data_IF_571790389061
#
_entry.id   IF_571790389061
#
_cell.length_a   1.000
_cell.length_b   1.000
_cell.length_c   1.000
_cell.angle_alpha   90.00
_cell.angle_beta   90.00
_cell.angle_gamma   90.00
#
_symmetry.space_group_name_H-M   'P 1'
#
loop_
_entity.id
_entity.type
_entity.pdbx_description
1 polymer ?
#
# COMPACT_ATOMS: atom_id res chain seq x y z
N UNK A 1 -4.49 22.10 16.21
CA UNK A 1 -4.26 20.73 16.43
C UNK A 1 -4.22 20.71 18.43
N UNK A 2 -5.04 19.73 18.79
CA UNK A 2 -4.57 19.51 20.40
C UNK A 2 -3.54 18.21 19.93
N UNK A 3 -2.54 18.34 21.03
CA UNK A 3 -1.85 16.95 21.50
C UNK A 3 -2.13 16.47 22.28
N UNK A 4 -2.11 14.89 22.50
CA UNK A 4 -2.68 14.04 23.99
C UNK A 4 -1.63 13.17 24.24
N UNK A 5 -1.27 13.02 25.33
CA UNK A 5 0.32 11.96 25.52
C UNK A 5 -0.80 10.56 25.24
N UNK A 6 -0.18 9.70 24.75
CA UNK A 6 -0.12 8.11 24.98
C UNK A 6 0.31 7.04 26.00
N UNK A 7 0.16 6.02 26.20
CA UNK A 7 0.98 5.32 26.38
C UNK A 7 1.60 4.61 26.36
N UNK A 8 3.19 4.05 27.03
CA UNK A 8 4.63 3.66 26.52
C UNK A 8 4.30 2.39 24.80
N UNK A 9 4.87 3.40 24.27
CA UNK A 9 5.00 2.31 23.10
C UNK A 9 5.65 1.19 22.56
N UNK A 10 6.37 0.90 23.50
CA UNK A 10 8.00 -0.29 22.88
C UNK A 10 7.74 -0.96 24.47
N UNK A 11 8.17 -2.43 24.42
CA UNK A 11 7.99 -3.59 25.29
C UNK A 11 9.55 -3.28 25.74
N UNK A 12 10.18 -3.54 26.91
CA UNK A 12 11.86 -3.59 27.36
C UNK A 12 12.42 -4.73 26.10
N UNK A 13 11.90 -5.49 25.84
CA UNK A 13 12.75 -6.75 24.33
C UNK A 13 12.93 -5.71 23.64
N UNK A 14 11.92 -4.77 22.93
CA UNK A 14 12.21 -3.78 22.06
C UNK A 14 13.13 -2.87 22.19
N UNK A 15 13.29 -1.71 23.37
CA UNK A 15 13.99 -1.35 23.62
C UNK A 15 15.48 -1.90 23.77
N UNK A 16 15.50 -3.27 24.06
CA UNK A 16 16.54 -3.55 24.37
C UNK A 16 17.24 -4.01 23.05
N UNK A 17 16.22 -3.97 21.84
CA UNK A 17 16.89 -4.30 20.46
C UNK A 17 17.70 -3.17 20.24
N UNK A 18 16.60 -1.87 19.93
CA UNK A 18 17.21 -0.62 19.82
C UNK A 18 18.56 0.08 20.88
N UNK A 19 18.32 -0.81 21.74
CA UNK A 19 20.13 0.13 22.24
C UNK A 19 21.01 -1.09 21.57
N UNK A 20 20.88 -2.34 21.59
CA UNK A 20 22.10 -3.13 20.82
C UNK A 20 22.14 -2.81 19.09
N UNK A 21 21.40 -2.63 18.09
CA UNK A 21 21.45 -1.75 17.22
C UNK A 21 22.18 -0.42 17.41
N UNK A 22 22.15 0.23 18.46
CA UNK A 22 22.75 1.26 18.50
C UNK A 22 24.57 1.20 18.97
N UNK A 23 24.57 0.09 19.74
CA UNK A 23 26.09 -0.13 20.22
C UNK A 23 26.59 -0.41 18.98
N UNK A 24 25.68 -1.45 17.62
CA UNK A 24 26.47 -2.26 16.74
C UNK A 24 26.83 -1.07 15.90
N UNK A 25 26.21 0.16 15.72
CA UNK A 25 26.76 1.45 15.19
C UNK A 25 27.42 2.51 15.64
N UNK A 26 27.87 2.15 16.90
CA UNK A 26 28.75 3.05 17.31
C UNK A 26 28.13 3.89 18.04
N UNK A 27 26.53 4.27 18.57
CA UNK A 27 25.93 5.40 19.08
C UNK A 27 26.43 5.51 20.39
N UNK A 28 26.71 6.65 20.91
CA UNK A 28 26.40 7.00 22.41
C UNK A 28 25.37 6.81 22.91
N UNK A 29 24.84 6.07 23.00
CA UNK A 29 22.68 5.82 23.33
C UNK A 29 23.02 5.20 24.66
N UNK A 30 22.81 5.69 25.45
CA UNK A 30 22.57 5.22 26.83
C UNK A 30 21.45 4.44 27.51
N UNK A 31 19.94 5.81 26.88
CA UNK A 31 18.87 4.97 27.01
C UNK A 31 17.36 5.27 26.09
N UNK A 32 16.56 4.75 26.17
CA UNK A 32 15.44 4.55 24.36
C UNK A 32 14.30 4.44 25.39
N UNK A 33 13.34 5.59 25.54
CA UNK A 33 11.88 5.89 26.00
C UNK A 33 11.08 5.87 24.69
N UNK A 34 9.79 5.31 24.74
CA UNK A 34 9.20 5.81 23.37
C UNK A 34 7.37 5.45 24.39
N UNK A 35 6.90 7.04 24.16
CA UNK A 35 5.29 6.96 23.93
C UNK A 35 4.37 7.11 23.09
N UNK A 36 3.39 6.74 22.53
CA UNK A 36 2.48 7.49 22.06
C UNK A 36 2.19 8.45 22.06
N UNK A 37 2.23 9.30 20.85
CA UNK A 37 1.59 11.18 20.85
C UNK A 37 0.62 10.97 20.11
N UNK A 38 -0.64 11.18 20.11
CA UNK A 38 -1.98 11.78 19.18
C UNK A 38 -2.09 13.18 19.15
N UNK A 39 -2.42 13.47 17.86
CA UNK A 39 -2.41 14.39 17.03
C UNK A 39 -3.80 14.65 16.88
N UNK A 40 -4.55 15.77 17.55
CA UNK A 40 -5.92 16.09 16.94
C UNK A 40 -6.85 17.15 16.25
N UNK A 41 -6.82 16.87 14.96
CA UNK A 41 -7.27 17.84 14.02
C UNK A 41 -8.80 18.52 14.34
N UNK A 42 -9.51 19.39 14.96
CA UNK A 42 -10.14 20.04 15.47
C UNK A 42 -10.83 21.35 14.81
N UNK A 43 -11.93 21.17 14.45
CA UNK A 43 -13.01 22.54 13.67
C UNK A 43 -13.14 24.05 14.80
N UNK A 44 -13.32 22.90 15.69
CA UNK A 44 -13.77 23.85 17.10
C UNK A 44 -13.22 22.83 18.21
N UNK A 45 -12.78 24.22 19.12
CA UNK A 45 -12.98 23.60 20.78
C UNK A 45 -13.43 22.58 21.44
N UNK A 46 -13.11 21.31 22.27
CA UNK A 46 -13.91 20.41 22.60
C UNK A 46 -14.14 21.01 23.93
N UNK A 47 -15.67 21.05 24.46
CA UNK A 47 -15.98 20.89 26.01
C UNK A 47 -15.43 19.86 26.75
N UNK A 48 -15.86 19.50 28.07
CA UNK A 48 -14.76 19.04 29.21
C UNK A 48 -15.36 17.60 28.84
N UNK A 49 -16.56 17.43 28.64
CA UNK A 49 -16.93 15.88 27.89
C UNK A 49 -16.33 15.38 27.17
N UNK A 50 -16.55 16.41 26.08
CA UNK A 50 -15.84 15.45 24.73
C UNK A 50 -13.84 15.28 24.91
N UNK A 51 -13.32 16.35 25.51
CA UNK A 51 -12.31 16.06 25.95
C UNK A 51 -12.14 14.65 27.02
N UNK A 52 -12.71 14.96 27.88
CA UNK A 52 -12.44 13.37 28.39
C UNK A 52 -13.14 12.13 27.96
N UNK A 53 -13.93 12.19 26.83
CA UNK A 53 -14.30 10.94 26.17
C UNK A 53 -13.39 10.33 25.08
N UNK A 54 -12.51 11.96 24.20
CA UNK A 54 -11.39 11.99 23.60
C UNK A 54 -10.00 10.72 24.35
N UNK A 55 -9.83 11.55 25.06
CA UNK A 55 -8.72 10.99 26.07
C UNK A 55 -8.94 9.85 26.18
N UNK A 56 -10.16 9.53 26.94
CA UNK A 56 -10.78 8.06 27.12
C UNK A 56 -10.54 6.75 25.82
N UNK A 57 -11.02 7.70 24.62
CA UNK A 57 -10.47 7.13 23.55
C UNK A 57 -8.92 6.64 22.48
N UNK A 58 -8.52 7.50 23.48
CA UNK A 58 -6.91 7.38 23.26
C UNK A 58 -6.18 6.70 24.13
N UNK A 59 -6.72 6.29 25.63
CA UNK A 59 -6.52 5.17 26.39
C UNK A 59 -6.06 4.23 26.15
N UNK A 60 -5.28 3.42 24.90
CA UNK A 60 -5.03 1.71 24.79
C UNK A 60 -3.85 1.41 24.65
N UNK A 61 -3.84 -0.22 24.83
CA UNK A 61 -2.51 -1.01 24.73
C UNK A 61 -2.11 -1.83 25.95
N UNK A 62 -1.08 -1.86 26.21
CA UNK A 62 -0.71 -2.56 27.28
C UNK A 62 -0.33 -2.05 28.25
N UNK A 63 -0.62 -2.12 29.27
CA UNK A 63 -0.30 -1.36 30.27
C UNK A 63 1.32 -1.62 31.03
N UNK A 64 2.07 -0.80 30.23
CA UNK A 64 3.60 -0.79 30.55
C UNK A 64 3.50 0.34 31.67
N UNK A 65 4.59 0.56 32.55
CA UNK A 65 4.97 1.72 33.70
C UNK A 65 5.46 3.02 32.67
N UNK A 66 4.90 3.99 33.10
CA UNK A 66 5.18 4.97 32.36
C UNK A 66 6.85 5.73 33.07
N UNK A 67 7.60 6.29 32.70
CA UNK A 67 8.44 7.11 33.30
C UNK A 67 8.41 8.52 32.60
N UNK A 68 9.36 9.32 33.51
CA UNK A 68 9.10 10.80 32.74
C UNK A 68 10.57 10.80 31.71
N UNK A 69 9.73 11.42 31.16
CA UNK A 69 10.45 11.93 29.84
C UNK A 69 11.64 12.72 30.41
N UNK A 70 12.75 11.47 29.61
CA UNK A 70 14.54 12.49 30.06
C UNK A 70 15.24 12.66 28.40
N UNK A 71 15.99 13.26 28.36
CA UNK A 71 16.82 13.35 27.17
C UNK A 71 15.66 13.94 25.64
N UNK A 72 16.56 13.33 24.67
CA UNK A 72 16.49 14.40 23.30
C UNK A 72 15.35 13.76 22.77
N UNK A 73 13.91 14.61 22.52
CA UNK A 73 12.88 14.09 21.81
C UNK A 73 13.16 13.99 20.22
N UNK A 74 12.63 12.88 19.90
CA UNK A 74 12.80 12.67 18.26
C UNK A 74 11.20 12.08 17.77
N UNK A 75 10.71 12.42 18.05
CA UNK A 75 8.68 12.58 16.89
C UNK A 75 8.53 11.82 15.82
N UNK A 76 8.94 10.47 15.70
CA UNK A 76 8.40 9.71 14.68
C UNK A 76 6.75 10.01 14.32
N UNK A 77 6.70 10.39 12.89
CA UNK A 77 5.52 10.51 12.38
C UNK A 77 5.52 10.02 10.89
N UNK A 78 3.59 9.59 10.20
CA UNK A 78 3.93 9.59 9.10
C UNK A 78 4.02 10.83 8.28
N UNK A 79 4.56 10.69 6.87
CA UNK A 79 5.52 12.10 6.35
C UNK A 79 3.90 12.71 5.92
N UNK A 80 4.08 14.12 6.24
CA UNK A 80 3.82 15.39 5.51
C UNK A 80 3.07 14.58 3.94
N UNK A 81 1.84 15.28 3.87
CA UNK A 81 0.87 14.87 2.50
C UNK A 81 0.07 13.32 2.73
N UNK A 82 0.54 12.82 3.52
CA UNK A 82 0.14 10.96 3.69
C UNK A 82 -0.96 10.72 4.76
N UNK A 83 -1.98 10.34 4.93
CA UNK A 83 -2.93 9.78 5.81
C UNK A 83 -2.60 8.43 6.23
N UNK A 84 -2.64 8.08 7.36
CA UNK A 84 -1.93 6.25 7.97
C UNK A 84 -3.41 5.85 7.79
N UNK A 85 -3.28 4.52 7.99
CA UNK A 85 -4.50 3.77 7.75
C UNK A 85 -5.09 3.96 9.59
N UNK A 86 -4.24 4.19 10.51
CA UNK A 86 -4.85 4.46 12.16
C UNK A 86 -5.06 5.54 12.15
N UNK A 87 -4.67 6.18 11.40
CA UNK A 87 -5.64 8.23 11.23
C UNK A 87 -6.98 7.65 10.74
N UNK A 88 -7.49 7.06 9.70
CA UNK A 88 -8.88 7.31 9.07
C UNK A 88 -9.61 5.86 10.09
N UNK A 89 -9.44 4.90 10.68
CA UNK A 89 -9.96 4.24 11.54
C UNK A 89 -10.22 5.29 12.92
N UNK A 90 -9.13 5.88 13.73
CA UNK A 90 -9.25 6.23 14.59
C UNK A 90 -10.26 7.56 14.64
N UNK A 91 -9.86 8.27 13.53
CA UNK A 91 -11.38 9.31 12.94
C UNK A 91 -12.90 8.63 12.89
N UNK A 92 -13.10 7.66 12.34
CA UNK A 92 -13.80 6.81 12.16
C UNK A 92 -14.58 6.63 13.43
N UNK A 93 -13.76 6.36 14.60
CA UNK A 93 -14.00 5.34 15.82
C UNK A 93 -14.27 7.30 16.52
N UNK A 94 -14.13 8.17 16.82
CA UNK A 94 -14.04 9.67 16.98
C UNK A 94 -15.35 9.80 16.55
N UNK A 95 -15.43 9.92 15.40
CA UNK A 95 -17.22 10.30 14.75
C UNK A 95 -18.27 9.55 14.97
N UNK A 96 -18.21 8.17 14.92
CA UNK A 96 -19.03 7.47 16.04
C UNK A 96 -19.33 6.94 17.29
N UNK A 97 -18.36 8.13 18.12
CA UNK A 97 -18.64 8.28 19.38
C UNK A 97 -19.10 9.94 19.34
N UNK A 98 -19.74 10.14 18.51
CA UNK A 98 -20.49 11.68 18.78
C UNK A 98 -19.34 12.79 18.70
N UNK A 99 -18.00 12.45 18.34
CA UNK A 99 -16.85 14.02 18.60
C UNK A 99 -17.07 14.19 17.25
N UNK A 100 -18.30 15.07 16.72
CA UNK A 100 -18.17 15.85 15.32
C UNK A 100 -17.30 17.04 15.29
N UNK A 101 -16.42 17.48 16.06
CA UNK A 101 -15.65 18.47 16.10
C UNK A 101 -14.01 17.70 15.75
N UNK A 102 -14.06 16.58 15.57
CA UNK A 102 -12.46 15.78 15.17
C UNK A 102 -12.56 15.75 13.80
N UNK A 103 -11.85 16.06 13.28
CA UNK A 103 -11.74 16.64 11.61
C UNK A 103 -10.91 15.45 10.93
N UNK A 104 -9.77 15.10 11.96
CA UNK A 104 -8.70 14.10 11.61
C UNK A 104 -7.96 13.76 13.00
N UNK A 105 -8.05 12.62 13.54
CA UNK A 105 -6.43 11.80 14.09
C UNK A 105 -5.28 11.61 13.78
N UNK A 106 -4.45 11.81 14.12
CA UNK A 106 -3.04 11.22 13.88
C UNK A 106 -2.30 10.87 14.94
N UNK A 107 -1.48 9.75 14.50
CA UNK A 107 -0.66 9.01 15.89
C UNK A 107 1.07 9.30 15.22
N UNK A 108 1.91 9.55 16.17
CA UNK A 108 3.17 9.18 16.20
C UNK A 108 3.89 8.98 17.56
N UNK A 109 4.98 8.53 17.21
CA UNK A 109 5.68 7.90 18.52
C UNK A 109 6.80 8.98 19.16
N UNK A 110 6.84 9.61 20.45
CA UNK A 110 7.82 10.00 20.39
C UNK A 110 9.43 9.44 20.95
N UNK A 111 9.92 9.30 20.76
CA UNK A 111 11.04 8.43 21.27
C UNK A 111 12.06 9.49 22.29
N UNK A 112 12.26 8.96 23.64
CA UNK A 112 12.90 10.77 24.02
C UNK A 112 14.91 9.43 24.97
N UNK A 113 15.50 10.23 24.10
CA UNK A 113 16.29 9.11 23.61
C UNK A 113 18.00 9.91 25.04
N UNK A 114 18.62 9.20 25.54
CA UNK A 114 19.57 9.42 26.35
C UNK A 114 21.05 8.63 26.24
N UNK A 115 21.99 9.82 25.55
CA UNK A 115 23.41 9.74 25.34
C UNK A 115 24.01 10.33 26.35
N UNK A 116 25.31 9.29 26.23
CA UNK A 116 26.49 9.36 26.86
C UNK A 116 27.30 10.57 26.69
N UNK A 117 27.28 11.06 25.20
CA UNK A 117 27.92 12.46 24.95
C UNK A 117 26.98 13.04 23.59
N UNK A 118 26.79 13.96 23.14
CA UNK A 118 26.60 14.97 22.04
C UNK A 118 26.69 14.23 21.28
N UNK A 119 25.45 13.84 20.15
CA UNK A 119 25.55 13.10 18.40
C UNK A 119 26.22 14.25 17.85
N UNK A 120 26.99 13.61 17.21
CA UNK A 120 27.48 14.51 15.13
C UNK A 120 26.20 14.02 14.44
N UNK A 121 26.06 15.09 13.52
CA UNK A 121 25.23 14.89 12.70
C UNK A 121 25.22 13.70 12.10
N UNK A 122 26.33 13.11 11.58
CA UNK A 122 26.21 11.38 11.02
C UNK A 122 25.60 10.83 11.94
N UNK A 123 25.86 10.49 12.96
CA UNK A 123 25.14 10.07 14.22
C UNK A 123 23.89 9.71 14.66
N UNK A 124 23.19 11.32 14.40
CA UNK A 124 21.60 11.67 14.31
C UNK A 124 21.22 11.02 12.94
N UNK A 125 21.79 10.88 12.12
CA UNK A 125 20.92 10.32 10.84
C UNK A 125 21.16 8.68 10.91
N UNK A 126 22.00 8.45 11.60
CA UNK A 126 22.17 6.72 11.96
C UNK A 126 20.82 6.55 12.99
N UNK A 127 20.89 7.23 14.27
CA UNK A 127 19.75 6.83 15.03
C UNK A 127 18.64 7.17 14.54
N UNK A 128 18.40 8.07 13.54
CA UNK A 128 17.16 8.41 13.21
C UNK A 128 17.24 7.24 12.21
N UNK A 129 17.48 6.83 10.94
CA UNK A 129 17.25 5.40 10.37
C UNK A 129 17.41 3.87 10.67
N UNK A 130 17.16 4.18 12.42
CA UNK A 130 16.88 3.14 13.45
C UNK A 130 15.56 3.10 13.77
N UNK A 131 15.38 4.37 13.98
CA UNK A 131 13.87 4.64 14.66
C UNK A 131 12.61 4.62 14.13
N UNK A 132 12.77 5.12 12.53
CA UNK A 132 11.73 5.34 11.49
C UNK A 132 11.93 4.23 10.18
N UNK A 133 10.65 4.39 9.48
CA UNK A 133 11.08 3.75 8.02
C UNK A 133 10.80 5.29 7.37
N UNK A 134 11.74 5.43 6.33
CA UNK A 134 12.00 6.80 5.53
C UNK A 134 11.37 6.67 4.49
N UNK A 135 10.48 5.15 4.27
CA UNK A 135 9.52 5.44 2.85
C UNK A 135 8.78 5.91 3.55
N UNK A 136 7.81 5.65 4.65
CA UNK A 136 7.01 6.27 5.23
C UNK A 136 6.75 7.33 6.07
N UNK A 137 7.66 8.03 7.13
CA UNK A 137 7.77 8.10 8.06
C UNK A 137 9.17 8.95 7.86
N UNK A 138 8.75 10.59 8.97
CA UNK A 138 9.75 11.55 9.22
C UNK A 138 9.77 11.74 10.57
N UNK A 139 10.91 12.59 10.96
CA UNK A 139 11.28 12.32 12.15
C UNK A 139 11.26 14.16 12.56
N UNK A 140 10.73 14.43 13.53
CA UNK A 140 10.32 15.86 14.28
C UNK A 140 11.31 16.55 15.43
N UNK A 141 11.50 17.40 15.65
CA UNK A 141 11.94 17.59 16.76
C UNK A 141 11.62 18.27 18.33
N UNK A 142 10.21 17.93 17.72
CA UNK A 142 9.23 18.88 18.80
C UNK A 142 8.01 18.44 17.97
N UNK A 143 6.52 18.79 19.04
CA UNK A 143 5.73 18.06 18.84
C UNK A 143 4.40 19.02 17.64
N UNK A 144 4.97 20.54 17.88
CA UNK A 144 4.28 21.69 17.38
C UNK A 144 4.64 21.16 15.83
N UNK A 145 5.70 20.91 14.94
CA UNK A 145 6.42 20.43 13.91
C UNK A 145 5.09 19.20 13.23
N UNK A 146 4.36 18.77 14.29
CA UNK A 146 3.30 17.88 13.77
C UNK A 146 1.99 18.61 12.81
N UNK A 147 1.64 19.65 13.37
CA UNK A 147 1.37 20.68 12.55
C UNK A 147 1.30 20.30 11.06
N UNK A 148 2.53 20.32 10.55
CA UNK A 148 2.62 19.72 9.20
C UNK A 148 1.66 18.44 8.62
N UNK A 149 1.33 18.03 9.44
CA UNK A 149 0.71 16.48 8.69
C UNK A 149 -0.85 17.03 8.61
N UNK A 150 -1.37 17.90 9.18
CA UNK A 150 -2.51 18.61 8.97
C UNK A 150 -2.80 19.90 8.25
N UNK A 151 -1.85 20.14 7.08
CA UNK A 151 -1.92 21.13 6.08
C UNK A 151 -2.65 20.85 4.59
N UNK A 152 -3.76 21.87 4.75
CA UNK A 152 -4.80 21.64 3.52
C UNK A 152 -3.98 22.25 2.76
N UNK A 153 -3.97 21.79 1.32
CA UNK A 153 -3.46 22.51 0.35
C UNK A 153 -4.93 22.99 -0.57
N UNK A 154 -4.68 24.18 -1.66
CA UNK A 154 -5.57 24.09 -2.15
C UNK A 154 -5.46 23.09 -3.53
N UNK A 155 -6.90 22.72 -4.62
CA UNK A 155 -6.79 22.51 -5.48
C UNK A 155 -5.97 22.54 -6.91
N UNK A 156 -4.35 21.88 -6.74
CA UNK A 156 -3.82 22.82 -8.12
C UNK A 156 -4.85 22.50 -9.50
N UNK A 157 -4.65 23.54 -10.35
CA UNK A 157 -5.39 23.42 -11.73
C UNK A 157 -5.35 22.40 -12.12
N UNK A 158 -6.24 22.13 -13.85
CA UNK A 158 -5.24 21.27 -14.94
C UNK A 158 -4.29 21.65 -15.44
N UNK A 159 -3.09 20.85 -16.11
CA UNK A 159 -2.21 21.94 -16.74
C UNK A 159 -2.36 21.04 -18.51
N UNK A 160 -2.27 22.22 -19.55
CA UNK A 160 -2.68 21.96 -20.89
C UNK A 160 -1.11 21.66 -21.00
N UNK A 161 -0.83 20.73 -21.90
CA UNK A 161 0.92 20.41 -22.87
C UNK A 161 0.73 21.08 -24.43
N UNK A 162 1.50 22.25 -24.56
CA UNK A 162 1.35 22.98 -25.74
C UNK A 162 1.70 22.18 -26.83
N UNK A 163 0.59 20.89 -27.46
CA UNK A 163 1.30 20.36 -28.75
C UNK A 163 1.34 21.61 -29.96
N UNK A 164 0.32 22.00 -29.95
CA UNK A 164 -0.14 22.92 -31.33
C UNK A 164 0.81 23.73 -31.64
N UNK A 165 1.42 24.60 -30.60
CA UNK A 165 2.72 25.29 -30.71
C UNK A 165 3.87 24.92 -30.80
N UNK A 166 3.93 23.32 -29.80
CA UNK A 166 5.34 23.07 -29.38
C UNK A 166 5.55 21.90 -30.20
N UNK A 167 4.51 21.15 -30.82
CA UNK A 167 4.83 19.84 -31.47
C UNK A 167 4.94 18.65 -31.05
N UNK A 168 5.62 17.99 -31.38
CA UNK A 168 6.18 16.89 -30.44
C UNK A 168 6.94 17.29 -29.77
N UNK A 169 8.13 18.41 -29.66
CA UNK A 169 8.70 18.43 -28.71
C UNK A 169 8.15 18.96 -27.36
N UNK A 170 6.88 19.14 -26.86
CA UNK A 170 6.37 19.20 -25.87
C UNK A 170 5.67 18.25 -25.41
N UNK A 171 5.60 17.73 -26.09
CA UNK A 171 5.10 16.28 -26.20
C UNK A 171 5.98 14.70 -25.19
N UNK A 172 7.25 15.24 -26.04
CA UNK A 172 8.74 14.30 -25.38
C UNK A 172 9.01 15.00 -23.70
N UNK A 173 8.83 16.57 -24.19
CA UNK A 173 9.17 17.26 -22.61
C UNK A 173 8.04 16.72 -21.33
N UNK A 174 7.16 16.54 -22.02
CA UNK A 174 5.96 16.36 -20.92
C UNK A 174 6.03 14.58 -20.78
N UNK A 175 6.49 13.39 -21.29
CA UNK A 175 7.12 12.65 -21.45
C UNK A 175 7.88 12.30 -20.71
N UNK A 176 8.93 12.70 -19.88
CA UNK A 176 10.15 12.90 -19.05
C UNK A 176 9.43 13.34 -17.98
N UNK A 177 8.97 14.97 -17.91
CA UNK A 177 8.50 15.18 -16.86
C UNK A 177 7.25 14.61 -16.47
N UNK A 178 6.25 14.23 -16.96
CA UNK A 178 5.07 13.40 -16.14
C UNK A 178 6.12 11.90 -16.16
N UNK A 179 6.63 11.38 -16.63
CA UNK A 179 7.20 10.32 -16.12
C UNK A 179 6.28 8.96 -17.27
N UNK A 180 5.42 9.39 -18.52
CA UNK A 180 4.45 8.57 -18.76
C UNK A 180 5.13 7.46 -19.64
N UNK A 181 6.58 7.54 -20.30
CA UNK A 181 7.18 6.47 -20.75
C UNK A 181 6.31 5.69 -21.96
N UNK A 182 6.09 7.07 -22.73
CA UNK A 182 5.93 6.73 -23.82
C UNK A 182 6.51 6.31 -25.16
N UNK A 183 6.07 5.09 -25.66
CA UNK A 183 7.23 5.38 -26.93
C UNK A 183 6.71 5.90 -27.82
N UNK A 184 7.69 5.60 -29.42
CA UNK A 184 7.91 6.54 -30.08
C UNK A 184 6.62 6.84 -31.18
N UNK A 185 5.97 5.71 -31.16
CA UNK A 185 4.68 5.48 -32.08
C UNK A 185 3.50 5.68 -31.24
N UNK A 186 3.74 5.91 -29.29
CA UNK A 186 2.43 6.43 -29.04
C UNK A 186 2.43 7.65 -28.90
N UNK A 187 3.54 8.42 -28.49
CA UNK A 187 3.96 9.56 -29.23
C UNK A 187 3.67 10.24 -30.69
N UNK A 188 3.95 9.63 -31.53
CA UNK A 188 3.28 9.86 -32.67
C UNK A 188 1.68 9.78 -32.95
N UNK A 189 1.37 8.73 -32.55
CA UNK A 189 -0.53 8.71 -32.33
C UNK A 189 -1.18 9.94 -31.81
N UNK A 190 -0.55 10.54 -30.15
CA UNK A 190 -1.19 11.40 -29.47
C UNK A 190 -0.59 12.56 -30.35
N UNK A 191 0.22 13.07 -31.23
CA UNK A 191 0.11 13.84 -31.98
C UNK A 191 -0.58 14.35 -32.84
N UNK A 192 -0.62 13.06 -33.36
CA UNK A 192 -1.88 13.35 -34.60
C UNK A 192 -3.21 13.23 -34.36
N UNK A 193 -3.61 12.37 -32.87
CA UNK A 193 -5.21 12.65 -32.20
C UNK A 193 -5.54 14.22 -32.07
N UNK A 194 -4.36 14.70 -31.17
CA UNK A 194 -4.56 15.72 -30.54
C UNK A 194 -4.15 17.17 -31.40
N UNK A 195 -3.05 16.91 -31.81
CA UNK A 195 -2.84 18.35 -33.46
C UNK A 195 -3.95 18.33 -34.68
N UNK A 196 -4.05 16.75 -35.05
CA UNK A 196 -4.55 16.91 -36.56
C UNK A 196 -6.22 16.69 -36.37
N UNK A 197 -6.69 15.53 -35.19
CA UNK A 197 -8.02 14.94 -35.41
C UNK A 197 -8.80 16.19 -34.12
N UNK A 198 -8.27 16.31 -33.26
CA UNK A 198 -9.10 17.00 -32.24
C UNK A 198 -8.95 18.36 -32.30
N UNK A 199 -7.73 19.09 -33.07
CA UNK A 199 -7.62 20.46 -32.96
C UNK A 199 -7.13 21.34 -31.68
N UNK A 200 -6.64 20.32 -30.86
CA UNK A 200 -6.47 21.05 -29.11
C UNK A 200 -5.46 20.57 -28.33
N UNK A 201 -4.83 21.05 -27.64
CA UNK A 201 -3.84 20.65 -26.63
C UNK A 201 -4.71 19.74 -26.04
N UNK A 202 -3.93 18.32 -25.39
CA UNK A 202 -4.29 17.30 -24.70
C UNK A 202 -4.16 18.19 -22.73
N UNK A 203 -4.99 17.78 -21.82
CA UNK A 203 -4.46 17.74 -20.73
C UNK A 203 -3.81 16.91 -20.47
N UNK A 204 -2.91 17.43 -19.06
CA UNK A 204 -1.78 16.47 -18.12
C UNK A 204 -2.47 15.23 -18.09
N UNK A 205 -3.85 15.57 -17.55
CA UNK A 205 -4.68 14.48 -16.85
C UNK A 205 -4.78 13.33 -18.30
N UNK A 206 -4.95 13.56 -19.43
CA UNK A 206 -5.39 12.66 -20.64
C UNK A 206 -4.18 12.13 -21.02
N UNK A 207 -3.24 12.52 -21.58
CA UNK A 207 -1.64 12.11 -21.33
C UNK A 207 -1.40 10.73 -20.14
N UNK A 208 -1.61 11.51 -18.82
CA UNK A 208 -1.11 10.13 -17.57
C UNK A 208 -2.28 9.11 -17.72
N UNK A 209 -3.07 8.96 -18.23
CA UNK A 209 -5.10 7.84 -18.45
C UNK A 209 -4.06 7.25 -19.57
N UNK A 210 -3.79 8.02 -20.71
CA UNK A 210 -3.29 7.15 -22.23
C UNK A 210 -2.34 6.29 -21.43
N UNK A 211 -1.21 6.77 -20.59
CA UNK A 211 -0.06 6.10 -20.86
C UNK A 211 -0.07 5.23 -19.86
N UNK A 212 -0.91 4.97 -18.66
CA UNK A 212 -1.43 3.90 -17.60
C UNK A 212 -1.78 3.05 -18.24
N UNK A 213 -2.92 3.12 -19.44
CA UNK A 213 -3.98 2.24 -20.09
C UNK A 213 -2.70 1.64 -21.24
N UNK A 214 -2.13 2.65 -21.97
CA UNK A 214 -0.95 1.18 -22.79
C UNK A 214 0.39 1.03 -22.71
N UNK A 215 0.38 0.87 -20.84
CA UNK A 215 1.28 1.04 -20.33
C UNK A 215 1.34 -1.14 -20.52
N UNK A 216 2.96 -2.15 -20.45
CA UNK A 216 2.96 -2.82 -20.63
C UNK A 216 1.96 -3.62 -19.68
N UNK A 217 1.79 -3.76 -18.59
CA UNK A 217 1.12 -4.19 -17.75
C UNK A 217 -0.49 -4.11 -17.80
N UNK A 218 -1.10 -2.82 -18.48
CA UNK A 218 -2.02 -2.89 -18.32
C UNK A 218 -2.60 -3.78 -19.63
N UNK A 219 -1.66 -3.48 -21.10
CA UNK A 219 -1.72 -3.33 -22.26
C UNK A 219 -1.38 -5.54 -22.07
N UNK A 220 -0.86 -5.65 -21.66
CA UNK A 220 -0.01 -6.75 -21.80
C UNK A 220 0.65 -7.27 -23.16
N UNK A 221 1.32 -5.95 -24.02
CA UNK A 221 1.65 -6.18 -25.30
C UNK A 221 2.69 -7.34 -25.26
N UNK A 222 2.91 -8.02 -24.28
CA UNK A 222 4.28 -9.27 -24.95
C UNK A 222 3.60 -10.42 -25.15
N UNK A 223 1.98 -10.30 -24.68
CA UNK A 223 1.08 -11.26 -24.68
C UNK A 223 0.61 -11.67 -25.63
N UNK A 224 0.21 -10.90 -26.21
CA UNK A 224 -0.80 -10.34 -27.59
C UNK A 224 0.14 -10.15 -28.66
N UNK A 225 1.66 -10.36 -28.59
CA UNK A 225 2.63 -9.93 -29.26
C UNK A 225 2.94 -11.17 -30.35
N UNK A 226 2.92 -11.11 -32.03
CA UNK A 226 3.73 -11.67 -33.03
C UNK A 226 5.07 -12.47 -32.25
N UNK A 227 5.44 -13.56 -32.83
CA UNK A 227 6.68 -14.01 -32.33
C UNK A 227 7.70 -14.83 -33.74
N UNK A 228 8.58 -14.38 -33.76
CA UNK A 228 9.73 -14.95 -34.71
C UNK A 228 10.87 -15.68 -34.02
N UNK A 229 10.52 -17.25 -33.51
CA UNK A 229 11.81 -17.76 -32.64
C UNK A 229 12.96 -18.40 -33.72
N UNK A 230 14.02 -18.19 -33.49
CA UNK A 230 15.09 -18.61 -34.67
C UNK A 230 14.78 -18.62 -36.06
N UNK A 231 14.61 -17.47 -36.66
CA UNK A 231 13.98 -16.56 -37.46
C UNK A 231 12.48 -17.87 -38.50
N UNK A 232 12.13 -18.09 -37.34
CA UNK A 232 11.03 -18.86 -37.91
C UNK A 232 9.57 -18.29 -37.26
N UNK A 233 8.51 -17.55 -38.20
CA UNK A 233 7.63 -17.07 -37.69
C UNK A 233 6.52 -17.82 -36.70
N UNK A 234 6.27 -17.56 -35.55
CA UNK A 234 5.02 -18.63 -34.85
C UNK A 234 3.50 -18.35 -35.29
N UNK A 235 2.96 -19.14 -35.11
CA UNK A 235 1.08 -18.77 -35.61
C UNK A 235 0.02 -18.37 -34.67
N UNK A 236 1.06 -18.26 -33.42
CA UNK A 236 -0.28 -17.94 -31.88
C UNK A 236 0.62 -16.91 -31.25
N UNK A 237 0.36 -15.84 -30.60
CA UNK A 237 0.59 -15.25 -29.30
C UNK A 237 1.07 -15.75 -28.57
N UNK A 238 1.23 -15.55 -26.95
CA UNK A 238 1.47 -16.60 -26.23
C UNK A 238 0.01 -16.67 -25.37
N UNK A 239 -0.96 -15.58 -25.41
CA UNK A 239 -2.21 -15.49 -25.02
C UNK A 239 -2.88 -16.62 -25.61
N UNK A 240 -2.98 -16.24 -26.85
CA UNK A 240 -3.34 -17.84 -27.81
C UNK A 240 -3.09 -18.87 -27.30
N UNK A 241 -1.93 -19.17 -27.04
CA UNK A 241 -1.49 -20.76 -26.89
C UNK A 241 -2.36 -21.09 -25.17
N UNK A 242 -2.21 -20.18 -24.56
CA UNK A 242 -2.89 -19.95 -23.05
C UNK A 242 -4.67 -20.44 -23.49
N UNK A 243 -5.26 -19.51 -24.44
CA UNK A 243 -6.57 -19.95 -24.93
C UNK A 243 -6.95 -21.20 -25.50
N UNK A 244 -6.19 -22.03 -25.59
CA UNK A 244 -6.07 -22.87 -26.98
C UNK A 244 -6.68 -24.63 -25.52
N UNK A 245 -6.02 -23.98 -24.29
CA UNK A 245 -6.05 -24.85 -23.40
C UNK A 245 -8.18 -25.41 -22.74
N UNK A 246 -8.36 -23.80 -23.32
CA UNK A 246 -10.26 -23.71 -22.88
C UNK A 246 -11.11 -24.12 -24.29
N UNK A 247 -10.04 -23.63 -25.43
CA UNK A 247 -10.87 -24.08 -26.57
C UNK A 247 -10.90 -25.84 -26.91
N UNK A 248 -9.76 -26.23 -26.35
CA UNK A 248 -10.05 -27.71 -26.07
C UNK A 248 -10.37 -28.63 -25.05
N UNK A 249 -10.65 -28.10 -23.62
CA UNK A 249 -11.05 -28.82 -22.36
C UNK A 249 -12.27 -27.14 -22.01
N UNK A 250 -13.52 -27.03 -22.04
CA UNK A 250 -14.41 -26.01 -22.11
C UNK A 250 -14.68 -26.99 -21.05
N UNK A 251 -14.82 -27.82 -20.49
CA UNK A 251 -15.91 -28.14 -19.14
C UNK A 251 -15.74 -28.09 -18.03
N UNK A 252 -17.22 -28.15 -17.38
CA UNK A 252 -17.05 -27.24 -16.28
C UNK A 252 -16.75 -25.52 -16.36
N UNK A 253 -16.41 -24.82 -17.02
CA UNK A 253 -15.74 -23.33 -17.66
C UNK A 253 -16.86 -22.68 -17.41
N UNK A 254 -17.40 -21.74 -16.69
CA UNK A 254 -18.40 -20.41 -16.66
C UNK A 254 -18.09 -19.41 -17.29
N UNK A 255 -16.94 -19.28 -16.83
CA UNK A 255 -16.32 -17.88 -17.42
C UNK A 255 -14.99 -18.00 -17.58
N UNK A 256 -14.26 -17.04 -18.43
CA UNK A 256 -12.34 -17.28 -18.53
C UNK A 256 -12.40 -16.07 -19.42
N UNK A 257 -11.47 -15.04 -19.30
CA UNK A 257 -10.68 -14.40 -20.46
C UNK A 257 -12.08 -13.47 -20.35
N UNK A 258 -12.97 -13.09 -19.82
CA UNK A 258 -13.58 -11.84 -20.01
C UNK A 258 -14.80 -10.96 -18.92
N UNK A 259 -13.74 -11.14 -17.55
CA UNK A 259 -14.31 -10.86 -16.35
C UNK A 259 -13.02 -11.05 -15.32
N UNK A 260 -12.74 -10.35 -14.05
CA UNK A 260 -11.69 -10.24 -13.35
C UNK A 260 -10.89 -11.38 -12.89
N UNK A 261 -11.98 -12.45 -12.49
CA UNK A 261 -11.55 -13.74 -12.35
C UNK A 261 -12.28 -15.03 -13.62
N UNK A 262 -11.58 -16.01 -13.46
CA UNK A 262 -12.37 -16.93 -13.74
C UNK A 262 -13.54 -17.77 -12.89
N UNK A 263 -14.74 -18.73 -13.68
CA UNK A 263 -15.76 -19.07 -12.73
C UNK A 263 -15.55 -20.37 -13.82
N UNK A 264 -15.58 -21.39 -12.25
CA UNK A 264 -16.20 -22.98 -12.74
C UNK A 264 -17.12 -23.35 -11.85
N UNK A 265 -18.08 -24.18 -12.34
CA UNK A 265 -18.49 -25.27 -11.87
C UNK A 265 -18.74 -25.58 -10.13
N UNK A 266 -19.59 -25.40 -9.60
CA UNK A 266 -19.51 -25.95 -7.92
C UNK A 266 -20.58 -27.42 -7.58
N UNK A 267 -21.10 -27.19 -6.55
CA UNK A 267 -21.91 -27.90 -5.83
C UNK A 267 -23.02 -27.09 -5.53
N UNK A 268 -24.18 -27.89 -5.45
CA UNK A 268 -25.47 -27.64 -4.65
C UNK A 268 -25.28 -27.19 -3.42
N UNK A 269 -25.48 -26.51 -2.32
CA UNK A 269 -25.44 -26.81 -1.31
C UNK A 269 -26.09 -25.83 -0.46
N UNK A 270 -26.20 -25.49 1.16
CA UNK A 270 -27.07 -24.50 1.83
C UNK A 270 -25.90 -23.62 1.89
N UNK A 271 -26.54 -22.18 1.34
CA UNK A 271 -25.59 -20.98 1.71
C UNK A 271 -26.08 -20.24 2.85
N UNK A 272 -25.52 -20.01 3.74
CA UNK A 272 -25.42 -19.36 5.17
C UNK A 272 -25.34 -18.42 5.10
N UNK A 273 -26.89 -17.21 5.11
CA UNK A 273 -26.39 -16.27 4.92
C UNK A 273 -27.74 -15.13 5.70
N UNK A 274 -27.99 -13.99 6.34
CA UNK A 274 -29.10 -13.27 6.64
C UNK A 274 -29.83 -12.95 5.34
N UNK A 275 -31.47 -13.44 5.68
CA UNK A 275 -32.63 -13.16 4.81
C UNK A 275 -32.43 -11.77 5.13
N UNK A 276 -32.76 -11.22 3.62
CA UNK A 276 -32.49 -9.27 3.58
C UNK A 276 -33.83 -8.73 4.04
N UNK A 277 -35.31 -9.30 4.03
CA UNK A 277 -36.30 -9.32 4.48
C UNK A 277 -36.63 -9.33 6.29
N UNK A 278 -36.23 -10.79 7.07
CA UNK A 278 -36.28 -10.64 8.33
C UNK A 278 -35.13 -10.30 8.72
N UNK A 279 -34.22 -10.77 8.62
CA UNK A 279 -32.89 -10.66 9.13
C UNK A 279 -32.35 -11.81 9.87
N UNK A 280 -33.18 -12.77 9.61
CA UNK A 280 -32.65 -13.96 10.29
C UNK A 280 -31.58 -14.95 9.18
N UNK A 281 -30.43 -15.36 9.70
CA UNK A 281 -29.86 -16.77 9.52
C UNK A 281 -30.89 -17.81 8.67
N UNK A 282 -30.35 -18.18 8.31
CA UNK A 282 -30.62 -19.58 7.07
C UNK A 282 -29.87 -20.06 6.04
N UNK A 283 -29.86 -21.32 5.63
CA UNK A 283 -29.76 -21.69 4.40
C UNK A 283 -30.44 -21.79 3.20
N UNK A 284 -30.16 -21.14 2.24
CA UNK A 284 -30.70 -21.16 1.10
C UNK A 284 -29.95 -22.27 0.13
N UNK A 285 -30.75 -22.98 -0.37
CA UNK A 285 -30.08 -24.46 -1.34
C UNK A 285 -30.05 -23.98 -2.94
N UNK A 286 -28.56 -23.50 -2.88
CA UNK A 286 -28.37 -23.23 -4.34
C UNK A 286 -27.11 -23.95 -5.06
N UNK A 287 -26.37 -23.38 -5.82
CA UNK A 287 -25.15 -23.34 -6.66
C UNK A 287 -23.95 -22.64 -6.17
N UNK A 288 -23.29 -23.59 -5.51
CA UNK A 288 -22.00 -22.37 -5.04
C UNK A 288 -21.01 -22.76 -6.16
N UNK A 289 -21.10 -21.80 -7.20
CA UNK A 289 -19.82 -22.16 -7.89
C UNK A 289 -18.68 -21.52 -7.53
N UNK A 290 -17.27 -21.89 -8.21
CA UNK A 290 -16.04 -21.43 -7.72
C UNK A 290 -15.55 -20.36 -8.57
N UNK A 291 -14.74 -18.87 -8.02
CA UNK A 291 -14.22 -18.30 -8.85
C UNK A 291 -12.84 -18.46 -8.33
N UNK A 292 -11.74 -18.39 -9.03
CA UNK A 292 -10.25 -17.94 -8.70
C UNK A 292 -9.69 -17.21 -9.57
N UNK A 293 -8.56 -16.57 -8.53
CA UNK A 293 -7.82 -15.22 -9.12
C UNK A 293 -6.35 -15.52 -8.62
N UNK A 294 -5.58 -14.94 -9.12
CA UNK A 294 -4.34 -14.80 -8.53
C UNK A 294 -3.54 -13.68 -9.05
N UNK A 295 -3.09 -12.94 -8.13
CA UNK A 295 -2.12 -11.40 -8.95
C UNK A 295 -0.59 -11.82 -8.23
N UNK A 296 0.41 -10.82 -8.49
CA UNK A 296 1.61 -10.94 -8.09
C UNK A 296 1.34 -9.26 -7.74
N UNK A 297 2.26 -9.02 -6.73
CA UNK A 297 2.34 -7.38 -6.82
C UNK A 297 4.29 -6.55 -6.26
N UNK A 298 5.15 -7.41 -7.13
CA UNK A 298 6.65 -8.02 -7.15
C UNK A 298 7.09 -6.74 -6.60
N UNK A 299 7.21 -5.50 -7.82
CA UNK A 299 7.60 -4.03 -7.48
C UNK A 299 7.52 -3.36 -6.65
N UNK A 300 6.18 -3.06 -6.33
CA UNK A 300 6.16 -2.43 -4.85
C UNK A 300 6.55 -2.71 -3.63
N UNK A 301 6.25 -4.20 -3.78
CA UNK A 301 7.19 -5.07 -2.17
C UNK A 301 8.46 -4.83 -2.56
N UNK A 302 9.09 -4.72 -3.18
CA UNK A 302 10.85 -4.66 -3.25
C UNK A 302 11.27 -2.99 -3.05
N UNK A 303 10.16 -2.21 -2.68
CA UNK A 303 10.18 -1.14 -2.53
C UNK A 303 9.92 -0.63 -1.14
N UNK A 304 9.06 -1.25 -0.62
CA UNK A 304 8.06 -1.37 0.85
C UNK A 304 7.34 -2.45 1.10
N UNK A 305 7.74 -3.91 1.65
CA UNK A 305 7.33 -5.10 1.36
C UNK A 305 6.09 -4.85 2.13
N UNK A 306 5.79 -4.31 3.65
CA UNK A 306 4.24 -4.48 4.45
C UNK A 306 3.82 -3.96 3.00
N UNK A 307 3.54 -2.41 2.83
CA UNK A 307 2.16 -2.37 2.16
C UNK A 307 1.87 -2.79 0.60
N UNK A 308 3.35 -3.05 0.01
CA UNK A 308 3.08 -4.14 -1.45
C UNK A 308 2.85 -5.52 -1.26
N UNK A 309 3.03 -6.52 0.72
CA UNK A 309 2.29 -7.46 0.38
C UNK A 309 0.63 -7.33 0.43
N UNK A 310 0.63 -6.51 1.25
CA UNK A 310 -0.91 -6.12 1.87
C UNK A 310 -1.75 -5.51 0.58
N UNK A 311 -1.37 -4.51 -0.30
CA UNK A 311 -2.31 -4.43 -1.17
C UNK A 311 -2.01 -5.42 -2.22
N UNK A 312 -1.22 -6.14 -2.68
CA UNK A 312 -1.09 -7.26 -3.33
C UNK A 312 -2.75 -8.33 -3.05
N UNK A 313 -2.66 -8.58 -2.02
CA UNK A 313 -3.66 -9.30 -1.44
C UNK A 313 -4.94 -8.89 -1.39
N UNK A 314 -5.16 -7.07 -1.20
CA UNK A 314 -6.10 -6.58 -0.81
C UNK A 314 -6.83 -6.29 -2.38
N UNK A 315 -5.52 -6.30 -3.52
CA UNK A 315 -6.44 -5.65 -5.10
C UNK A 315 -7.12 -7.20 -5.63
N UNK A 316 -6.38 -8.64 -5.05
CA UNK A 316 -6.85 -9.68 -5.97
C UNK A 316 -8.08 -10.25 -4.52
N UNK A 317 -8.56 -9.61 -4.05
CA UNK A 317 -9.48 -10.21 -3.05
C UNK A 317 -10.99 -9.20 -3.64
N UNK A 318 -10.53 -7.64 -4.21
CA UNK A 318 -11.40 -6.83 -4.95
C UNK A 318 -11.88 -7.61 -6.41
N UNK A 319 -11.12 -8.29 -6.74
CA UNK A 319 -11.17 -8.88 -7.77
C UNK A 319 -12.29 -10.24 -7.93
N UNK A 320 -11.87 -11.01 -6.67
CA UNK A 320 -12.74 -11.64 -6.39
C UNK A 320 -14.18 -11.55 -5.91
N UNK A 321 -13.95 -9.95 -5.11
CA UNK A 321 -15.28 -9.52 -4.86
C UNK A 321 -15.93 -8.75 -6.39
N UNK A 322 -15.40 -8.25 -7.12
CA UNK A 322 -16.02 -7.42 -8.47
C UNK A 322 -16.47 -8.77 -9.62
N UNK A 323 -16.31 -9.83 -9.52
CA UNK A 323 -16.45 -11.12 -10.60
C UNK A 323 -18.10 -10.94 -10.66
N UNK A 324 -18.95 -10.78 -12.16
CA UNK A 324 -19.82 -10.87 -12.17
C UNK A 324 -20.48 -9.86 -11.67
N UNK A 325 -21.60 -10.29 -11.16
CA UNK A 325 -22.37 -8.88 -10.42
C UNK A 325 -22.43 -8.94 -8.99
N UNK A 326 -21.20 -9.67 -8.29
CA UNK A 326 -21.02 -9.81 -6.93
C UNK A 326 -20.43 -10.86 -6.71
N UNK A 327 -19.12 -11.56 -6.00
CA UNK A 327 -18.65 -12.34 -5.64
C UNK A 327 -18.31 -12.21 -4.27
N UNK A 328 -17.69 -13.57 -3.76
CA UNK A 328 -17.75 -13.62 -2.14
C UNK A 328 -16.55 -14.17 -2.00
N UNK A 329 -15.24 -13.77 -1.86
CA UNK A 329 -13.96 -14.19 -1.37
C UNK A 329 -14.47 -15.53 -0.55
N UNK A 330 -13.14 -16.34 -0.24
CA UNK A 330 -13.42 -17.75 0.11
C UNK A 330 -11.74 -17.97 1.33
N UNK A 331 -11.46 -17.85 0.21
CA UNK A 331 -9.98 -18.71 0.49
C UNK A 331 -8.70 -18.20 0.10
N UNK A 332 -7.44 -17.51 0.44
CA UNK A 332 -6.41 -17.02 -0.39
C UNK A 332 -5.34 -17.98 -0.37
N UNK A 333 -4.05 -18.25 -1.23
CA UNK A 333 -2.92 -18.42 -1.29
C UNK A 333 -1.69 -17.61 -1.27
N UNK A 334 -0.65 -17.97 -0.99
CA UNK A 334 0.49 -16.54 -0.55
C UNK A 334 1.95 -17.31 -1.49
N UNK A 335 2.59 -16.80 -2.24
CA UNK A 335 3.91 -16.89 -3.10
C UNK A 335 4.86 -15.99 -2.50
N UNK A 336 6.18 -16.46 -1.69
CA UNK A 336 6.97 -15.28 -1.92
C UNK A 336 8.64 -16.14 -2.54
N UNK A 337 9.12 -15.40 -3.59
CA UNK A 337 10.48 -15.40 -3.70
C UNK A 337 11.21 -14.64 -3.66
N UNK A 338 12.54 -14.59 -3.05
CA UNK A 338 13.47 -13.82 -2.38
C UNK A 338 15.13 -14.66 -2.93
N UNK A 339 15.53 -13.41 -3.13
CA UNK A 339 17.26 -13.61 -2.51
C UNK A 339 17.55 -14.43 -1.14
N UNK A 340 18.54 -14.94 -0.96
CA UNK A 340 19.10 -15.84 0.10
C UNK A 340 18.99 -14.64 1.47
N UNK A 341 18.27 -15.27 2.42
CA UNK A 341 18.02 -14.53 3.29
C UNK A 341 18.75 -14.16 4.33
N UNK A 342 20.54 -14.48 4.45
CA UNK A 342 21.26 -13.96 5.19
C UNK A 342 21.55 -13.94 6.68
N UNK A 343 20.32 -14.75 7.43
CA UNK A 343 20.02 -14.10 8.41
C UNK A 343 21.47 -13.84 9.85
N UNK A 344 22.11 -12.93 10.51
CA UNK A 344 22.99 -12.58 11.01
C UNK A 344 23.25 -13.55 11.96
N UNK A 345 24.09 -14.15 12.33
CA UNK A 345 24.41 -15.97 13.11
C UNK A 345 23.98 -16.77 12.48
N UNK A 346 23.19 -17.23 11.60
CA UNK A 346 22.81 -18.24 11.01
C UNK A 346 22.52 -18.81 9.86
N UNK A 347 23.98 -17.89 9.25
CA UNK A 347 24.49 -18.26 8.06
C UNK A 347 24.23 -19.34 7.76
N UNK A 348 24.47 -19.51 6.20
CA UNK A 348 24.62 -21.03 5.46
C UNK A 348 25.39 -21.33 4.28
N UNK A 349 26.67 -22.20 4.95
CA UNK A 349 27.54 -22.36 3.80
C UNK A 349 27.39 -22.97 2.97
N UNK A 350 27.95 -22.20 1.40
CA UNK A 350 27.60 -22.68 0.48
C UNK A 350 26.95 -21.86 -0.55
N UNK A 351 26.22 -20.61 -0.21
CA UNK A 351 25.24 -19.89 -0.92
C UNK A 351 25.93 -18.41 -1.44
N UNK A 352 27.05 -18.77 -2.26
CA UNK A 352 26.75 -17.64 -3.72
C UNK A 352 25.85 -18.60 -4.66
N UNK A 353 24.97 -19.27 -5.02
CA UNK A 353 24.46 -20.06 -5.58
C UNK A 353 23.07 -19.46 -5.37
N UNK A 354 22.62 -18.66 -6.32
CA UNK A 354 20.62 -18.71 -6.24
C UNK A 354 19.96 -19.48 -5.19
N UNK A 355 19.55 -19.56 -4.50
CA UNK A 355 18.59 -20.72 -3.79
C UNK A 355 17.00 -20.08 -3.38
N UNK A 356 15.89 -20.00 -4.47
CA UNK A 356 14.95 -19.65 -4.57
C UNK A 356 14.03 -20.23 -3.11
N UNK A 357 14.02 -19.80 -1.95
CA UNK A 357 12.64 -20.27 -1.24
C UNK A 357 11.95 -20.12 -1.69
N UNK A 358 10.77 -20.77 -2.22
CA UNK A 358 9.05 -20.58 -2.12
C UNK A 358 8.42 -21.17 -0.60
N UNK A 359 8.08 -19.91 -0.36
CA UNK A 359 7.33 -20.24 0.76
C UNK A 359 6.08 -20.44 0.46
N UNK A 360 5.26 -21.34 -0.44
CA UNK A 360 3.40 -21.42 -0.63
C UNK A 360 3.23 -21.97 1.09
N UNK A 361 2.13 -20.69 1.86
CA UNK A 361 1.11 -21.12 2.46
C UNK A 361 -0.48 -21.13 2.12
N UNK A 362 -1.08 -22.24 1.33
CA UNK A 362 -2.01 -22.41 1.28
C UNK A 362 -3.29 -23.08 2.41
N UNK A 363 -4.06 -22.70 2.68
CA UNK A 363 -5.16 -23.21 3.14
C UNK A 363 -6.30 -23.22 2.40
N UNK A 364 -6.58 -24.31 2.13
CA UNK A 364 -8.42 -24.67 1.23
C UNK A 364 -9.22 -25.25 2.20
N UNK A 365 -9.87 -24.17 2.98
CA UNK A 365 -11.22 -24.90 3.02
C UNK A 365 -12.16 -25.08 1.94
N UNK A 366 -12.85 -26.12 1.28
CA UNK A 366 -14.14 -26.69 0.78
C UNK A 366 -15.48 -26.28 2.20
N UNK A 367 -16.37 -25.77 1.45
CA UNK A 367 -18.07 -25.42 1.52
C UNK A 367 -18.43 -26.08 0.64
#
# INVERSE_FOLDING_TARGET
>A
MRILRGSPALSEFRVNKLLELCRELNLPVTGIYAEFAHFADLTADLDASEVEKLEKLLTYGPTIEEHEPTGTLLLVTPRPGTISPWSSKSTDIANNCGLDKVTRLERGTAYYVETSSELTELQLVELKAVIHDRMMEVVFSDFESAAALFQVAEPAPVADVDLLTGGRKALEEANVTLGLALAEDEIDYLLESFVTKLERNPTDIELMMFAQANSEHCRHKIFNADWTIDGVKQDKSLFKMIKNTFETTPEHVLSAYKDNAAVMEGSEVGRFFPDPKTRQYGYNHEKAHILMKVETHNHPTAISPWPGASTGSGGEIRDEGATGIGGKPKAGLVGFTTSNLRIPGFEQLGKQTLVSQVVSLTHWTSC
#
